data_IF_254068874480
#
_entry.id   IF_254068874480
#
_cell.length_a   1.000
_cell.length_b   1.000
_cell.length_c   1.000
_cell.angle_alpha   90.00
_cell.angle_beta   90.00
_cell.angle_gamma   90.00
#
_symmetry.space_group_name_H-M   'P 1'
#
loop_
_entity.id
_entity.type
_entity.pdbx_description
1 polymer ?
#
# COMPACT_ATOMS: atom_id res chain seq x y z
N UNK A 1 1.62 -1.46 3.84
CA UNK A 1 1.67 -1.46 2.91
C UNK A 1 1.64 0.48 2.05
N UNK A 2 2.27 0.53 0.83
CA UNK A 2 2.11 1.80 -0.02
C UNK A 2 0.94 2.76 -0.81
N UNK A 3 1.39 3.36 -1.53
CA UNK A 3 0.13 3.92 -2.40
C UNK A 3 0.80 3.09 -3.77
N UNK A 4 2.08 2.68 -4.19
CA UNK A 4 2.00 2.02 -5.04
C UNK A 4 1.43 0.40 -5.44
N UNK A 5 0.92 -0.34 -4.28
CA UNK A 5 0.33 -1.51 -4.57
C UNK A 5 -1.38 -0.92 -4.70
N UNK A 6 -1.93 -0.10 -4.21
CA UNK A 6 -3.18 0.48 -4.12
C UNK A 6 -3.59 0.99 -5.47
N UNK A 7 -2.53 1.94 -6.14
CA UNK A 7 -2.73 2.27 -7.38
C UNK A 7 -2.54 0.91 -8.57
N UNK A 8 -1.64 0.30 -8.49
CA UNK A 8 -1.28 -1.13 -9.04
C UNK A 8 -2.14 -1.62 -9.19
N UNK A 9 -2.84 -1.89 -7.99
CA UNK A 9 -4.18 -2.91 -7.86
C UNK A 9 -5.46 -2.24 -8.99
N UNK A 10 -5.75 -1.21 -9.01
CA UNK A 10 -6.80 -0.51 -10.17
C UNK A 10 -6.21 -0.92 -11.34
N UNK A 11 -5.03 -0.30 -11.26
CA UNK A 11 -4.52 -0.33 -13.31
C UNK A 11 -4.32 -1.82 -13.69
N UNK A 12 -3.64 -2.73 -13.25
CA UNK A 12 -4.23 -4.09 -12.93
C UNK A 12 -4.87 -4.91 -12.67
N UNK A 13 -6.49 -4.81 -12.61
CA UNK A 13 -7.21 -5.58 -12.24
C UNK A 13 -7.12 -7.54 -11.93
N UNK A 14 -5.97 -8.05 -12.76
CA UNK A 14 -5.57 -9.45 -12.61
C UNK A 14 -4.41 -9.29 -11.74
N UNK A 15 -3.69 -8.23 -11.65
CA UNK A 15 -2.33 -8.27 -10.83
C UNK A 15 -2.10 -8.44 -9.67
N UNK A 16 -1.40 -9.04 -8.73
CA UNK A 16 -0.91 -9.65 -7.42
C UNK A 16 -1.78 -8.41 -6.33
N UNK A 17 -1.14 -6.84 -6.73
CA UNK A 17 -1.81 -5.85 -6.03
C UNK A 17 -3.44 -6.04 -6.08
N UNK A 18 -4.11 -6.38 -6.96
CA UNK A 18 -5.67 -6.59 -7.00
C UNK A 18 -5.57 -7.52 -6.32
N UNK A 19 -4.99 -8.91 -6.08
CA UNK A 19 -5.44 -9.80 -5.32
C UNK A 19 -5.28 -9.85 -3.77
N UNK A 20 -4.60 -8.74 -3.15
CA UNK A 20 -4.21 -8.64 -2.11
C UNK A 20 -5.16 -7.87 -1.33
N UNK A 21 -5.61 -6.59 -2.59
CA UNK A 21 -7.18 -5.80 -1.83
C UNK A 21 -7.92 -6.21 -1.60
N UNK A 22 -8.70 -7.46 -2.91
CA UNK A 22 -10.17 -8.13 -3.42
C UNK A 22 -9.79 -8.57 -2.11
N UNK A 23 -8.96 -9.90 -1.55
CA UNK A 23 -9.12 -10.24 -0.21
C UNK A 23 -9.59 -9.80 0.86
N UNK A 24 -8.76 -8.68 1.31
CA UNK A 24 -8.98 -7.99 2.41
C UNK A 24 -10.78 -6.85 2.05
N UNK A 25 -11.12 -6.60 1.31
CA UNK A 25 -11.96 -5.75 0.64
C UNK A 25 -13.47 -6.95 0.87
N UNK A 26 -13.37 -8.33 0.31
CA UNK A 26 -14.08 -9.15 0.39
C UNK A 26 -14.39 -9.34 2.06
N UNK A 27 -16.25 -10.00 2.60
CA UNK A 27 -16.52 -10.56 3.63
C UNK A 27 -15.88 -11.92 4.05
N UNK A 28 -15.28 -12.01 5.27
CA UNK A 28 -14.83 -13.15 5.42
C UNK A 28 -13.39 -13.07 6.28
N UNK A 29 -13.49 -14.33 6.67
CA UNK A 29 -11.88 -14.88 8.03
C UNK A 29 -10.96 -14.19 6.81
N UNK A 30 -9.98 -12.89 7.59
CA UNK A 30 -8.52 -12.44 6.84
C UNK A 30 -7.41 -13.12 7.20
N UNK A 31 -6.65 -13.50 6.65
CA UNK A 31 -5.48 -14.58 6.44
C UNK A 31 -4.52 -13.45 6.89
N UNK A 32 -4.60 -12.04 6.66
CA UNK A 32 -3.63 -10.83 6.80
C UNK A 32 -4.40 -9.53 7.33
N UNK A 33 -3.51 -8.68 7.85
CA UNK A 33 -4.26 -7.24 8.26
C UNK A 33 -3.56 -6.59 7.31
N UNK A 34 -4.14 -5.37 6.74
CA UNK A 34 -3.26 -3.85 6.16
C UNK A 34 -3.15 -3.08 7.16
N UNK A 35 -1.78 -2.19 7.13
CA UNK A 35 -1.34 -1.08 7.54
C UNK A 35 -0.61 -0.23 6.73
N UNK A 36 -1.32 1.21 6.80
CA UNK A 36 -0.84 2.48 5.98
C UNK A 36 -0.54 3.61 7.21
N UNK A 37 0.33 4.45 6.91
CA UNK A 37 -0.19 5.67 7.38
C UNK A 37 -0.68 6.42 6.65
N UNK A 38 -2.04 7.55 7.22
CA UNK A 38 -2.23 7.99 6.97
C UNK A 38 -2.61 9.31 5.84
N UNK A 39 -1.47 9.63 5.63
CA UNK A 39 -1.12 10.13 4.00
C UNK A 39 -1.64 9.26 2.84
N UNK A 40 -1.18 7.65 2.52
CA UNK A 40 -2.03 6.58 1.91
C UNK A 40 -3.17 7.11 1.04
N UNK A 41 -4.22 7.88 1.63
CA UNK A 41 -5.32 8.01 0.90
C UNK A 41 -5.29 9.14 0.68
N UNK A 42 -4.97 10.26 0.52
CA UNK A 42 -4.63 11.41 0.02
C UNK A 42 -3.96 11.26 -1.07
N UNK A 43 -2.65 10.64 -1.06
CA UNK A 43 -1.47 10.14 -1.99
C UNK A 43 -2.61 9.53 -3.12
N UNK A 44 -3.07 8.63 -2.56
CA UNK A 44 -3.99 7.66 -3.60
C UNK A 44 -4.93 8.19 -4.65
N UNK A 45 -5.27 9.53 -3.98
CA UNK A 45 -6.49 10.14 -4.73
C UNK A 45 -5.93 11.20 -5.87
N UNK A 46 -4.54 11.84 -5.56
CA UNK A 46 -3.68 12.51 -6.19
C UNK A 46 -3.17 11.51 -7.03
N UNK A 47 -2.70 10.61 -7.09
CA UNK A 47 -2.43 9.65 -8.20
C UNK A 47 -3.30 9.28 -9.25
N UNK A 48 -4.47 8.82 -8.48
CA UNK A 48 -5.51 8.52 -9.41
C UNK A 48 -5.97 9.76 -10.42
N UNK A 49 -5.65 10.68 -9.98
CA UNK A 49 -6.90 11.80 -10.62
C UNK A 49 -5.21 12.11 -11.67
N UNK A 50 -4.61 11.96 -11.82
CA UNK A 50 -3.32 12.38 -12.88
C UNK A 50 -4.18 12.04 -14.34
N UNK A 51 -4.25 13.14 -14.99
CA UNK A 51 -5.09 12.69 -16.36
C UNK A 51 -4.47 11.30 -17.35
N UNK A 52 -3.41 11.35 -17.40
CA UNK A 52 -3.07 9.98 -18.13
C UNK A 52 -3.85 8.96 -17.01
N UNK A 53 -3.75 8.58 -15.77
CA UNK A 53 -4.12 7.30 -14.80
C UNK A 53 -5.32 7.61 -15.22
N UNK A 54 -6.18 8.62 -14.94
CA UNK A 54 -7.42 9.06 -14.62
C UNK A 54 -8.23 8.84 -16.17
N UNK A 55 -7.66 8.98 -17.37
CA UNK A 55 -8.28 8.84 -18.53
C UNK A 55 -7.86 7.70 -18.88
N UNK A 56 -6.68 6.59 -18.68
CA UNK A 56 -6.37 5.16 -18.91
C UNK A 56 -7.75 4.40 -18.14
N UNK A 57 -8.19 4.80 -16.70
CA UNK A 57 -8.56 3.65 -15.45
C UNK A 57 -10.59 4.49 -16.48
N UNK A 58 -10.41 5.63 -17.11
CA UNK A 58 -11.99 6.30 -17.34
C UNK A 58 -12.79 6.38 -15.98
N UNK A 59 -11.75 6.97 -15.10
CA UNK A 59 -12.59 7.46 -13.72
C UNK A 59 -12.69 8.85 -13.68
N UNK A 60 -13.42 9.18 -12.77
CA UNK A 60 -13.78 10.73 -12.28
C UNK A 60 -13.90 10.67 -10.72
N UNK A 61 -13.23 12.34 -10.56
CA UNK A 61 -13.30 12.23 -8.71
C UNK A 61 -14.31 11.41 -7.84
N UNK A 62 -15.07 11.66 -8.44
CA UNK A 62 -16.32 10.44 -7.39
C UNK A 62 -16.13 8.96 -7.75
N UNK A 63 -15.64 8.27 -8.73
CA UNK A 63 -15.25 6.94 -8.39
C UNK A 63 -13.75 6.78 -7.83
N UNK A 64 -12.86 8.00 -7.98
CA UNK A 64 -11.75 8.14 -6.96
C UNK A 64 -11.70 7.99 -5.61
N UNK A 65 -12.56 8.53 -5.01
CA UNK A 65 -13.23 8.93 -3.65
C UNK A 65 -13.65 7.55 -3.17
N UNK A 66 -14.39 6.98 -4.24
CA UNK A 66 -15.33 5.76 -3.41
C UNK A 66 -14.18 4.72 -3.63
N UNK A 67 -13.49 4.93 -4.29
CA UNK A 67 -11.84 3.92 -4.31
C UNK A 67 -11.17 3.95 -2.56
N UNK A 68 -10.74 5.58 -3.10
CA UNK A 68 -9.94 5.82 -1.31
C UNK A 68 -10.90 5.69 -0.01
N UNK A 69 -12.31 5.77 -0.02
CA UNK A 69 -13.19 5.77 1.28
C UNK A 69 -13.00 3.53 1.65
N UNK A 70 -12.92 3.08 0.50
CA UNK A 70 -13.21 2.04 0.59
C UNK A 70 -12.06 0.89 0.70
N UNK A 71 -10.73 1.60 0.72
CA UNK A 71 -9.85 1.08 1.07
C UNK A 71 -9.43 1.42 2.54
N UNK A 72 -9.90 2.76 2.89
CA UNK A 72 -10.05 3.16 4.37
C UNK A 72 -10.52 2.06 5.39
N UNK A 73 -11.73 1.57 4.91
CA UNK A 73 -12.23 0.65 5.78
C UNK A 73 -11.92 -0.70 6.29
N UNK A 74 -10.72 -0.81 4.83
CA UNK A 74 -10.09 -2.15 5.14
C UNK A 74 -8.75 -2.24 5.66
N UNK A 75 -8.00 -0.88 5.87
CA UNK A 75 -6.56 -0.82 6.41
C UNK A 75 -6.94 0.21 7.12
N UNK A 76 -5.90 -0.34 8.15
CA UNK A 76 -6.26 -0.12 9.32
C UNK A 76 -5.21 1.26 9.20
N UNK A 77 -5.39 2.19 9.48
CA UNK A 77 -4.48 3.35 9.30
C UNK A 77 -3.50 3.80 10.72
N UNK A 78 -2.14 4.11 10.43
CA UNK A 78 -1.00 3.87 11.38
C UNK A 78 -0.59 5.32 11.98
N UNK A 79 -1.34 5.96 13.38
CA UNK A 79 -0.71 7.58 13.48
C UNK A 79 1.40 7.73 13.39
N UNK A 80 1.95 8.23 12.81
CA UNK A 80 3.23 8.33 12.27
C UNK A 80 3.83 9.70 13.09
N UNK A 81 2.60 10.63 13.30
CA UNK A 81 3.24 11.65 13.87
C UNK A 81 3.54 12.98 13.17
N UNK A 82 4.36 13.32 14.06
CA UNK A 82 5.38 14.57 13.28
C UNK A 82 5.63 14.21 11.61
N UNK A 83 5.35 14.37 10.71
CA UNK A 83 6.07 13.76 9.13
C UNK A 83 7.59 14.56 9.09
N UNK A 84 8.26 15.79 9.71
CA UNK A 84 9.35 16.24 9.61
C UNK A 84 10.35 15.52 10.98
N UNK A 85 9.46 14.83 11.46
CA UNK A 85 10.58 13.59 12.42
C UNK A 85 10.63 12.40 11.87
N UNK A 86 10.21 11.77 10.81
CA UNK A 86 9.88 10.24 10.16
C UNK A 86 11.68 10.35 9.88
N UNK A 87 12.40 9.00 10.66
CA UNK A 87 14.09 8.86 9.79
C UNK A 87 13.79 8.39 8.44
N UNK A 88 14.88 8.89 7.52
CA UNK A 88 15.15 8.49 6.40
C UNK A 88 15.28 7.47 6.37
N UNK A 89 14.70 6.43 5.76
CA UNK A 89 14.98 4.72 5.15
C UNK A 89 15.47 5.37 3.87
N UNK A 90 14.44 5.28 3.08
CA UNK A 90 14.68 5.49 1.59
C UNK A 90 15.20 6.78 0.83
N UNK A 91 15.29 6.07 0.15
CA UNK A 91 16.07 7.31 -1.23
C UNK A 91 15.34 8.42 -1.55
N UNK A 92 13.25 7.77 -1.55
CA UNK A 92 12.50 9.17 -1.41
C UNK A 92 12.23 9.44 -0.46
N UNK A 93 12.10 10.51 -0.28
CA UNK A 93 11.25 11.07 1.66
C UNK A 93 9.95 10.82 1.56
N UNK A 94 9.42 10.55 0.41
CA UNK A 94 7.83 10.75 0.29
C UNK A 94 7.36 8.98 1.17
N UNK A 95 8.38 8.06 0.94
CA UNK A 95 7.81 6.61 1.05
C UNK A 95 8.64 5.94 2.33
N UNK A 96 9.42 7.09 2.99
CA UNK A 96 9.97 6.64 4.78
C UNK A 96 8.59 7.25 5.49
N UNK A 97 7.75 7.65 5.78
CA UNK A 97 6.28 7.29 6.15
C UNK A 97 5.89 5.75 6.31
N UNK A 98 5.35 4.87 5.22
CA UNK A 98 5.39 3.66 5.05
C UNK A 98 5.98 2.80 5.90
N UNK A 99 7.63 2.64 6.22
CA UNK A 99 8.41 2.10 6.58
C UNK A 99 8.15 2.41 7.86
N UNK A 100 7.98 3.70 8.72
CA UNK A 100 8.02 4.18 9.70
C UNK A 100 6.87 3.32 10.43
N UNK A 101 5.62 3.42 9.82
CA UNK A 101 4.45 2.49 9.99
C UNK A 101 4.42 1.46 9.83
N UNK A 102 4.89 0.54 9.08
CA UNK A 102 5.56 -1.00 9.05
C UNK A 102 6.07 -1.41 10.70
N UNK A 103 7.35 -0.34 11.21
CA UNK A 103 8.01 -0.17 12.30
C UNK A 103 7.21 -0.03 13.05
N UNK A 104 6.46 0.56 13.27
CA UNK A 104 5.33 0.94 14.34
C UNK A 104 4.18 0.60 15.00
N UNK A 105 4.26 -0.69 13.98
CA UNK A 105 2.87 -1.67 14.21
C UNK A 105 3.80 -3.41 14.27
N UNK A 106 5.34 -2.91 14.01
CA UNK A 106 5.54 -4.32 14.54
C UNK A 106 5.11 -5.74 13.14
N UNK A 107 5.46 -4.50 11.77
CA UNK A 107 4.44 -5.48 10.89
C UNK A 107 5.42 -6.57 10.73
N UNK A 108 4.92 -7.71 10.15
CA UNK A 108 5.76 -8.86 9.38
C UNK A 108 6.84 -8.98 7.89
N UNK A 109 5.80 -8.09 7.42
CA UNK A 109 6.39 -7.47 5.77
C UNK A 109 5.86 -5.94 5.80
N UNK A 110 6.83 -5.10 5.16
CA UNK A 110 6.19 -4.38 3.84
C UNK A 110 5.63 -4.82 2.64
N UNK A 111 4.81 -4.30 2.07
CA UNK A 111 4.78 -4.91 0.63
C UNK A 111 4.41 -3.66 -0.26
N UNK A 112 5.44 -3.68 -1.03
CA UNK A 112 5.47 -2.21 -2.03
C UNK A 112 6.07 -2.82 -3.31
N UNK A 113 5.50 -2.32 -4.71
CA UNK A 113 5.88 -1.85 -5.92
C UNK A 113 7.43 -1.26 -6.08
N UNK A 114 7.95 -0.61 -4.94
CA UNK A 114 8.46 0.92 -5.42
C UNK A 114 10.06 0.16 -5.48
N UNK A 115 10.90 0.55 -6.09
CA UNK A 115 12.19 0.40 -6.01
C UNK A 115 12.92 0.86 -4.84
N UNK A 116 12.31 2.32 -4.69
CA UNK A 116 12.95 2.80 -3.76
C UNK A 116 12.93 2.21 -2.45
N UNK A 117 11.75 1.53 -1.84
CA UNK A 117 11.05 0.85 -1.29
C UNK A 117 12.15 -0.60 -1.14
N UNK A 118 12.19 -1.63 -2.03
CA UNK A 118 12.19 -2.70 -2.31
C UNK A 118 13.85 -3.39 -2.35
N UNK A 119 14.66 -1.71 -3.07
CA UNK A 119 16.06 -1.74 -2.76
C UNK A 119 16.73 -1.31 -1.78
N UNK A 120 16.01 -1.56 -0.41
CA UNK A 120 16.92 -1.33 0.59
C UNK A 120 17.55 -2.05 0.63
N UNK A 121 18.98 -1.61 1.19
CA UNK A 121 20.08 -2.41 1.73
C UNK A 121 19.78 -3.15 3.07
N UNK A 122 19.47 -2.65 4.20
CA UNK A 122 19.03 -3.17 5.64
C UNK A 122 17.50 -2.66 5.85
N UNK A 123 16.98 -3.12 5.19
CA UNK A 123 15.31 -2.59 5.28
C UNK A 123 14.22 -2.90 7.04
N UNK A 124 14.44 -2.04 8.03
CA UNK A 124 14.31 -2.42 9.42
C UNK A 124 12.89 -3.53 10.15
N UNK A 125 11.97 -3.83 8.29
CA UNK A 125 11.02 -4.42 7.85
C UNK A 125 11.11 -5.26 6.69
N UNK A 126 11.05 -6.68 7.12
CA UNK A 126 11.02 -7.13 5.50
C UNK A 126 10.41 -6.73 4.47
N UNK A 127 11.13 -6.63 3.32
CA UNK A 127 9.99 -6.09 2.40
C UNK A 127 9.96 -6.98 1.07
N UNK A 128 8.51 -7.30 0.86
CA UNK A 128 8.15 -8.07 -0.27
C UNK A 128 7.18 -7.18 -1.74
N UNK A 129 8.10 -7.61 -2.18
CA UNK A 129 6.92 -7.47 -3.81
C UNK A 129 5.94 -8.01 -3.77
N UNK A 130 4.56 -7.53 -4.29
CA UNK A 130 3.56 -8.51 -4.35
C UNK A 130 3.03 -9.29 -4.40
N UNK A 131 4.44 -9.87 -5.85
CA UNK A 131 4.19 -11.31 -6.32
C UNK A 131 4.63 -12.47 -5.16
N UNK A 132 5.62 -11.63 -4.20
CA UNK A 132 6.60 -12.91 -3.52
C UNK A 132 5.02 -12.69 -2.10
N UNK A 133 4.76 -11.76 -1.59
CA UNK A 133 3.94 -11.77 -0.63
C UNK A 133 2.36 -12.97 -0.96
N UNK A 134 2.17 -12.67 -2.25
CA UNK A 134 1.26 -13.52 -2.82
C UNK A 134 1.35 -15.25 -2.29
N UNK A 135 2.66 -15.42 -3.18
CA UNK A 135 2.85 -16.90 -2.47
C UNK A 135 3.04 -17.04 -1.92
N UNK A 136 3.82 -16.77 -0.44
CA UNK A 136 3.61 -17.16 0.49
C UNK A 136 2.49 -16.94 1.40
N UNK A 137 1.30 -16.30 1.16
CA UNK A 137 0.07 -16.61 1.59
C UNK A 137 -0.78 -17.26 0.95
N UNK A 138 -0.69 -17.78 -0.22
CA UNK A 138 -0.88 -19.20 -1.33
C UNK A 138 -0.70 -20.34 -0.36
N UNK A 139 1.06 -20.01 -0.15
CA UNK A 139 1.37 -21.12 0.74
C UNK A 139 1.18 -21.25 2.24
N UNK A 140 0.63 -20.70 2.94
CA UNK A 140 -0.10 -20.47 4.39
C UNK A 140 1.44 -20.17 5.39
N UNK A 141 2.60 -19.61 4.38
CA UNK A 141 3.55 -18.69 5.17
C UNK A 141 3.98 -17.66 5.58
N UNK A 142 2.29 -16.64 5.57
CA UNK A 142 2.75 -15.44 6.49
C UNK A 142 3.02 -15.56 7.86
#
# INVERSE_FOLDING_TARGET
>A
MDANVCVSAVLSAKGNPSRILDHVLEEGPRDFELFAPSQLFPKIEDVLARPKIAGRLKWGPARIGLYARRLRLAVTEVPIGDPEKVPSYTGDPEDDPYVLAAVLVGASYLVSGDEDILGMEDPPVSVLGPAQFVRLWEAGLL
#
